data_IF_721035705615
#
_entry.id   IF_721035705615
#
_cell.length_a   1.000
_cell.length_b   1.000
_cell.length_c   1.000
_cell.angle_alpha   90.00
_cell.angle_beta   90.00
_cell.angle_gamma   90.00
#
_symmetry.space_group_name_H-M   'P 1'
#
loop_
_entity.id
_entity.type
_entity.pdbx_description
1 polymer ?
#
# COMPACT_ATOMS: atom_id res chain seq x y z
N UNK A 1 42.01 30.80 -36.27
CA UNK A 1 42.71 30.75 -34.68
C UNK A 1 41.80 31.15 -33.65
N UNK A 2 41.68 30.24 -32.99
CA UNK A 2 41.01 30.44 -31.41
C UNK A 2 39.05 30.08 -31.54
N UNK A 3 38.32 29.69 -31.65
CA UNK A 3 37.97 28.60 -30.39
C UNK A 3 37.76 28.85 -29.16
N UNK A 4 36.37 28.66 -29.08
CA UNK A 4 35.73 28.93 -27.60
C UNK A 4 34.49 27.94 -27.96
N UNK A 5 34.27 27.05 -26.99
CA UNK A 5 33.61 26.73 -25.66
C UNK A 5 32.24 26.17 -26.21
N UNK A 6 32.18 24.93 -26.04
CA UNK A 6 30.92 24.11 -26.11
C UNK A 6 30.30 23.92 -24.52
N UNK A 7 29.38 24.99 -24.23
CA UNK A 7 28.62 24.60 -22.77
C UNK A 7 27.60 23.40 -23.05
N UNK A 8 27.32 22.37 -22.17
CA UNK A 8 26.45 21.74 -22.17
C UNK A 8 25.84 22.01 -21.29
N UNK A 9 24.17 22.94 -21.41
CA UNK A 9 23.13 23.22 -20.07
C UNK A 9 22.93 21.62 -19.71
N UNK A 10 23.30 21.15 -18.76
CA UNK A 10 23.10 20.03 -17.94
C UNK A 10 22.18 20.46 -16.81
N UNK A 11 20.69 20.25 -17.16
CA UNK A 11 19.77 20.50 -16.23
C UNK A 11 19.58 19.70 -14.85
N UNK A 12 19.90 19.98 -13.94
CA UNK A 12 19.65 19.47 -12.58
C UNK A 12 18.53 19.84 -12.51
N UNK A 13 17.86 18.56 -12.08
CA UNK A 13 17.02 18.02 -11.07
C UNK A 13 15.74 18.94 -10.52
N UNK A 14 14.51 18.46 -10.79
CA UNK A 14 13.70 18.79 -9.61
C UNK A 14 13.02 17.56 -9.19
N UNK A 15 13.49 17.15 -7.84
CA UNK A 15 13.65 15.97 -6.84
C UNK A 15 11.66 16.06 -6.63
N UNK A 16 11.03 14.75 -6.47
CA UNK A 16 10.07 14.21 -6.34
C UNK A 16 9.18 14.57 -4.92
N UNK A 17 8.79 15.35 -4.97
CA UNK A 17 8.03 16.05 -3.26
C UNK A 17 6.93 14.93 -3.07
N UNK A 18 8.07 13.50 -3.03
CA UNK A 18 6.73 12.07 -2.39
C UNK A 18 6.26 12.52 -0.76
N UNK A 19 4.87 13.10 -0.59
CA UNK A 19 4.13 13.08 0.42
C UNK A 19 4.30 11.50 1.13
N UNK A 20 4.67 11.91 2.12
CA UNK A 20 5.17 10.84 3.37
C UNK A 20 3.26 10.72 4.28
N UNK A 21 2.40 10.59 3.67
CA UNK A 21 1.66 10.75 4.44
C UNK A 21 1.32 9.60 5.55
N UNK A 22 1.37 10.23 6.44
CA UNK A 22 1.57 9.25 8.00
C UNK A 22 1.03 8.77 8.31
N UNK A 23 0.22 7.71 7.58
CA UNK A 23 -0.73 6.80 8.29
C UNK A 23 0.06 6.13 8.95
N UNK A 24 -0.70 5.87 10.37
CA UNK A 24 -0.16 4.47 11.65
C UNK A 24 0.00 3.15 10.78
N UNK A 25 1.55 2.59 11.05
CA UNK A 25 2.09 1.40 10.33
C UNK A 25 0.84 0.73 11.04
N UNK A 26 0.83 -0.83 9.65
CA UNK A 26 -0.74 -1.14 9.91
C UNK A 26 -0.35 -2.13 11.25
N UNK A 27 -1.61 -3.20 12.00
CA UNK A 27 -0.90 -3.91 12.44
C UNK A 27 -0.79 -5.30 11.84
N UNK A 28 0.88 -6.01 11.79
CA UNK A 28 1.42 -7.21 11.25
C UNK A 28 0.87 -8.76 12.06
N UNK A 29 0.73 -9.58 11.43
CA UNK A 29 0.13 -10.45 12.57
C UNK A 29 0.77 -11.34 11.54
N UNK A 30 0.58 -13.05 11.90
CA UNK A 30 0.43 -14.50 11.60
C UNK A 30 2.18 -15.12 11.20
N UNK A 31 1.93 -15.94 10.79
CA UNK A 31 3.06 -17.31 11.00
C UNK A 31 4.24 -16.90 10.06
N UNK A 32 4.23 -15.90 8.99
CA UNK A 32 5.06 -15.26 8.04
C UNK A 32 5.40 -13.54 8.27
N UNK A 33 4.70 -13.23 9.59
CA UNK A 33 4.96 -11.50 9.38
C UNK A 33 6.20 -10.89 9.85
N UNK A 34 7.01 -11.65 10.44
CA UNK A 34 8.61 -11.99 10.38
C UNK A 34 9.47 -11.84 9.05
N UNK A 35 8.59 -12.50 8.03
CA UNK A 35 9.36 -12.13 6.78
C UNK A 35 8.93 -10.80 6.26
N UNK A 36 8.82 -10.41 6.33
CA UNK A 36 8.05 -9.21 5.81
C UNK A 36 8.91 -7.94 5.66
N UNK A 37 9.36 -7.44 4.82
CA UNK A 37 10.06 -5.73 5.33
C UNK A 37 9.01 -4.39 5.13
N UNK A 38 10.33 -4.07 5.71
CA UNK A 38 8.88 -2.50 6.00
C UNK A 38 8.80 -1.64 4.63
N UNK A 39 9.50 -2.02 3.57
CA UNK A 39 9.08 -1.65 2.25
C UNK A 39 7.63 -2.55 1.57
N UNK A 40 7.99 -3.91 2.24
CA UNK A 40 6.79 -4.96 1.82
C UNK A 40 5.65 -4.18 2.49
N UNK A 41 5.87 -3.93 3.74
CA UNK A 41 4.52 -3.32 4.58
C UNK A 41 4.03 -1.81 3.59
N UNK A 42 4.91 -0.99 3.50
CA UNK A 42 4.46 -0.19 2.73
C UNK A 42 3.79 -0.04 1.58
N UNK A 43 4.22 -1.11 0.91
CA UNK A 43 3.65 -1.21 -0.43
C UNK A 43 2.46 -1.73 -0.65
N UNK A 44 2.03 -2.79 0.73
CA UNK A 44 0.75 -3.63 0.52
C UNK A 44 -0.37 -2.00 1.14
N UNK A 45 0.35 -1.14 2.02
CA UNK A 45 -0.36 -0.15 2.39
C UNK A 45 -1.06 0.95 1.50
N UNK A 46 0.23 0.71 0.63
CA UNK A 46 -0.32 1.56 -0.56
C UNK A 46 -1.22 1.62 -1.71
N UNK A 47 -1.90 -0.24 -1.71
CA UNK A 47 -2.67 -0.97 -2.65
C UNK A 47 -3.88 -0.20 -2.90
N UNK A 48 -4.24 0.32 -1.63
CA UNK A 48 -5.65 0.71 -2.05
C UNK A 48 -6.03 2.15 -2.81
N UNK A 49 -4.79 2.86 -2.44
CA UNK A 49 -4.50 4.00 -3.10
C UNK A 49 -4.09 4.14 -4.72
N UNK A 50 -3.65 3.02 -5.26
CA UNK A 50 -3.07 3.09 -7.07
C UNK A 50 -3.90 2.06 -7.38
N UNK A 51 -5.48 2.03 -7.12
CA UNK A 51 -6.15 1.22 -8.42
C UNK A 51 -7.54 0.63 -7.95
N UNK A 52 -7.58 0.30 -6.91
CA UNK A 52 -8.95 -0.53 -6.13
C UNK A 52 -10.14 0.52 -5.43
N UNK A 53 -9.97 1.98 -6.15
CA UNK A 53 -11.01 2.60 -5.71
C UNK A 53 -11.02 2.66 -3.92
N UNK A 54 -10.04 2.41 -3.39
CA UNK A 54 -10.19 2.29 -1.53
C UNK A 54 -9.77 3.69 -1.23
N UNK A 55 -10.71 4.58 -0.50
CA UNK A 55 -10.26 5.72 0.20
C UNK A 55 -9.55 5.66 1.32
N UNK A 56 -9.70 4.47 2.02
CA UNK A 56 -8.76 4.09 3.51
C UNK A 56 -7.55 3.72 3.35
N UNK A 57 -6.40 3.51 4.23
CA UNK A 57 -5.58 2.82 4.61
C UNK A 57 -5.59 1.53 5.33
N UNK A 58 -5.13 0.91 4.72
CA UNK A 58 -4.87 -0.31 5.58
C UNK A 58 -4.40 -0.51 7.11
N UNK A 59 -5.08 -0.96 7.83
CA UNK A 59 -4.64 -0.98 9.09
C UNK A 59 -4.36 -2.28 10.23
N UNK A 60 -4.68 -3.36 9.35
CA UNK A 60 -4.03 -4.47 9.36
C UNK A 60 -3.53 -5.49 8.49
N UNK A 61 -2.16 -6.33 8.45
CA UNK A 61 -2.00 -7.10 7.59
C UNK A 61 -1.65 -8.62 7.82
N UNK A 62 -2.45 -9.72 7.47
CA UNK A 62 -2.59 -11.13 7.90
C UNK A 62 -1.25 -11.97 7.07
N UNK A 63 -0.19 -12.03 7.74
CA UNK A 63 1.08 -12.89 6.30
C UNK A 63 0.51 -14.40 6.72
N UNK A 64 0.02 -14.89 6.23
CA UNK A 64 -0.54 -16.51 6.33
C UNK A 64 0.49 -17.33 5.46
N UNK A 65 1.16 -16.90 4.19
CA UNK A 65 1.89 -17.37 3.33
C UNK A 65 2.83 -16.52 3.21
N UNK A 66 4.01 -17.27 2.52
CA UNK A 66 5.06 -16.43 2.59
C UNK A 66 5.36 -15.59 1.20
N UNK A 67 4.44 -15.06 0.47
CA UNK A 67 4.63 -13.98 -0.74
C UNK A 67 2.96 -13.91 -1.03
N UNK A 68 1.98 -13.89 0.19
CA UNK A 68 0.96 -13.92 0.34
C UNK A 68 0.05 -13.49 1.34
N UNK A 69 -0.88 -11.94 1.75
CA UNK A 69 -1.27 -11.68 2.81
C UNK A 69 -2.74 -11.45 2.57
N UNK A 70 -3.53 -11.57 3.75
CA UNK A 70 -4.66 -10.87 3.17
C UNK A 70 -4.45 -9.47 4.34
N UNK A 71 -5.20 -8.41 3.66
CA UNK A 71 -5.14 -6.88 4.16
C UNK A 71 -6.57 -6.63 4.40
N UNK A 72 -6.88 -5.76 5.64
CA UNK A 72 -8.27 -5.32 5.96
C UNK A 72 -8.12 -3.46 6.14
N UNK A 73 -9.05 -2.61 5.36
CA UNK A 73 -8.89 -1.40 5.33
C UNK A 73 -9.44 -1.12 7.00
N UNK A 74 -8.97 -0.02 7.31
CA UNK A 74 -9.44 0.87 9.04
C UNK A 74 -10.41 0.25 9.74
N UNK A 75 -10.25 -0.42 11.04
CA UNK A 75 -11.04 -0.15 12.13
C UNK A 75 -12.80 0.47 11.62
N UNK A 76 -13.65 -0.07 11.93
CA UNK A 76 -15.23 0.56 11.91
C UNK A 76 -15.21 1.40 12.95
N UNK A 77 -15.12 2.63 12.46
CA UNK A 77 -14.97 3.55 14.24
C UNK A 77 -17.15 3.92 14.18
N UNK A 78 -17.58 3.98 12.93
CA UNK A 78 -18.85 4.22 13.09
C UNK A 78 -19.82 3.28 12.89
N UNK A 79 -21.31 2.98 12.73
CA UNK A 79 -21.93 2.26 12.17
C UNK A 79 -22.18 2.66 10.91
N UNK A 80 -22.36 1.71 9.81
CA UNK A 80 -22.33 1.76 8.73
C UNK A 80 -21.07 1.58 7.98
N UNK A 81 -19.94 2.18 8.42
CA UNK A 81 -18.44 1.93 8.05
C UNK A 81 -18.54 0.75 7.24
N UNK A 82 -17.80 1.06 6.23
CA UNK A 82 -17.75 -0.24 5.23
C UNK A 82 -15.69 -0.24 5.32
N UNK A 83 -15.87 -1.42 6.18
CA UNK A 83 -14.32 -2.65 5.98
C UNK A 83 -14.16 -2.76 4.47
N UNK A 84 -12.90 -2.74 3.84
CA UNK A 84 -12.49 -3.54 2.85
C UNK A 84 -11.61 -4.66 2.65
N UNK A 85 -11.50 -5.71 2.56
CA UNK A 85 -10.54 -6.54 2.33
C UNK A 85 -10.25 -6.79 1.62
N UNK A 86 -8.82 -7.72 1.29
CA UNK A 86 -8.25 -7.85 -0.09
C UNK A 86 -6.96 -8.96 0.42
N UNK A 87 -6.88 -9.65 -0.15
CA UNK A 87 -5.50 -10.79 -0.62
C UNK A 87 -4.52 -9.62 -1.57
N UNK A 88 -3.35 -9.62 -0.78
CA UNK A 88 -2.30 -9.14 -1.68
C UNK A 88 -1.45 -10.14 -1.63
N UNK A 89 -0.88 -10.36 -2.68
CA UNK A 89 0.67 -11.10 -3.29
C UNK A 89 1.64 -10.79 -4.11
N UNK A 90 2.56 -11.01 -3.76
CA UNK A 90 4.67 -10.56 -4.24
C UNK A 90 4.20 -11.33 -5.71
N UNK A 91 4.65 -10.50 -6.85
CA UNK A 91 4.95 -10.85 -8.26
C UNK A 91 6.15 -10.02 -8.56
N UNK A 92 7.16 -10.80 -8.93
CA UNK A 92 8.34 -10.00 -9.93
C UNK A 92 8.87 -9.44 -8.41
N UNK A 93 8.63 -9.64 -7.42
CA UNK A 93 9.40 -7.97 -6.57
C UNK A 93 8.06 -6.93 -5.40
N UNK A 94 7.41 -6.81 -6.43
CA UNK A 94 6.08 -6.07 -6.13
C UNK A 94 4.74 -6.54 -5.48
N UNK A 95 3.88 -5.75 -4.79
CA UNK A 95 2.86 -6.32 -4.29
C UNK A 95 1.83 -6.28 -5.00
N UNK A 96 0.86 -6.97 -5.37
CA UNK A 96 -0.24 -6.88 -6.17
C UNK A 96 -1.94 -7.33 -5.82
N UNK A 97 -2.84 -6.50 -5.57
CA UNK A 97 -3.80 -6.50 -5.40
C UNK A 97 -4.28 -8.31 -6.46
N UNK A 98 -4.51 -9.21 -5.82
CA UNK A 98 -5.44 -10.46 -6.17
C UNK A 98 -6.24 -10.53 -6.74
N UNK A 99 -6.62 -10.55 -8.37
CA UNK A 99 -8.04 -10.08 -9.05
C UNK A 99 -9.12 -10.74 -8.26
N UNK A 100 -10.42 -10.46 -8.07
CA UNK A 100 -11.43 -10.65 -7.54
C UNK A 100 -11.29 -10.82 -5.78
N UNK A 101 -10.03 -10.34 -5.41
CA UNK A 101 -10.23 -10.69 -3.83
C UNK A 101 -10.57 -9.64 -2.84
N UNK A 102 -11.28 -8.69 -3.72
CA UNK A 102 -11.30 -7.30 -2.91
C UNK A 102 -12.88 -7.69 -2.36
N UNK A 103 -13.24 -7.55 -1.15
CA UNK A 103 -14.76 -7.89 -0.21
C UNK A 103 -14.88 -6.42 0.24
N UNK A 104 -16.16 -6.07 0.27
CA UNK A 104 -16.44 -4.70 0.89
C UNK A 104 -17.44 -5.57 2.00
N UNK A 105 -17.68 -5.01 3.59
CA UNK A 105 -18.45 -5.70 4.63
C UNK A 105 -18.89 -4.33 5.35
N UNK A 106 -20.14 -4.04 5.11
CA UNK A 106 -20.81 -3.27 5.74
C UNK A 106 -21.18 -3.35 7.00
N UNK A 107 -20.65 -2.52 8.39
CA UNK A 107 -21.47 -3.11 9.33
C UNK A 107 -22.91 -2.70 9.88
N UNK A 108 -23.47 -3.47 9.79
CA UNK A 108 -25.33 -3.29 10.01
C UNK A 108 -25.08 -2.86 11.27
N UNK A 109 -26.25 -1.88 12.24
CA UNK A 109 -26.28 -1.96 13.08
C UNK A 109 -27.23 -3.10 14.04
N UNK A 110 -26.98 -3.81 14.36
CA UNK A 110 -28.64 -4.48 15.67
C UNK A 110 -28.66 -3.76 16.20
N UNK A 111 -30.22 -2.88 15.98
CA UNK A 111 -31.23 -2.75 16.67
C UNK A 111 -31.34 -3.23 17.92
#
# INVERSE_FOLDING_TARGET
MSAHVTTLMISFVTVVFTSCASYAAPEVSGPYAARLTREDIQQIAALPFTGSGLHRGVHSIYANKPDEVGAQSAQPQWPRDTIVSFTARKKDGHWVIVPGSVETMQLIPTD
#
